data_IF_753112601318
#
_entry.id   IF_753112601318
#
_cell.length_a   1.000
_cell.length_b   1.000
_cell.length_c   1.000
_cell.angle_alpha   90.00
_cell.angle_beta   90.00
_cell.angle_gamma   90.00
#
_symmetry.space_group_name_H-M   'P 1'
#
loop_
_entity.id
_entity.type
_entity.pdbx_description
1 polymer ?
#
# COMPACT_ATOMS: atom_id res chain seq x y z
N UNK A 1 -2.75 -20.32 -2.05
CA UNK A 1 -3.00 -20.59 -3.39
C UNK A 1 -2.11 -21.93 -3.84
N UNK A 2 -2.61 -22.51 -4.06
CA UNK A 2 -2.71 -24.16 -5.10
C UNK A 2 -2.09 -23.95 -5.65
N UNK A 3 -0.54 -24.51 -6.04
CA UNK A 3 -0.11 -24.79 -7.03
C UNK A 3 1.21 -23.76 -7.37
N UNK A 4 0.83 -22.13 -6.61
CA UNK A 4 1.89 -21.38 -6.37
C UNK A 4 2.96 -21.45 -5.94
N UNK A 5 4.77 -21.12 -6.36
CA UNK A 5 5.86 -20.81 -5.36
C UNK A 5 5.05 -20.37 -3.85
N UNK A 6 6.05 -21.01 -2.80
CA UNK A 6 5.70 -19.99 -1.60
C UNK A 6 6.01 -18.79 -1.86
N UNK A 7 7.59 -17.97 -2.90
CA UNK A 7 7.75 -17.29 -2.20
C UNK A 7 7.98 -16.60 -1.49
N UNK A 8 8.26 -17.22 0.07
CA UNK A 8 8.73 -16.70 0.82
C UNK A 8 10.03 -16.05 1.25
N UNK A 9 10.92 -16.79 0.49
CA UNK A 9 12.28 -16.27 0.34
C UNK A 9 12.38 -14.51 -0.27
N UNK A 10 11.52 -14.70 -1.13
CA UNK A 10 11.79 -13.17 -1.99
C UNK A 10 10.68 -12.38 -0.97
N UNK A 11 9.79 -12.56 -0.54
CA UNK A 11 9.06 -12.04 -0.33
C UNK A 11 9.68 -11.05 1.16
N UNK A 12 10.66 -12.40 2.03
CA UNK A 12 11.13 -12.04 3.45
C UNK A 12 12.73 -10.98 3.49
N UNK A 13 13.06 -11.36 2.13
CA UNK A 13 14.28 -10.30 1.56
C UNK A 13 14.05 -9.21 0.90
N UNK A 14 12.84 -9.12 0.12
CA UNK A 14 12.89 -7.38 -1.05
C UNK A 14 12.87 -6.53 -0.07
N UNK A 15 11.95 -6.66 1.13
CA UNK A 15 11.61 -5.15 1.84
C UNK A 15 12.74 -4.54 2.48
N UNK A 16 13.47 -5.96 3.35
CA UNK A 16 14.86 -5.48 4.08
C UNK A 16 15.82 -5.21 3.14
N UNK A 17 16.06 -5.75 1.66
CA UNK A 17 17.55 -5.56 1.11
C UNK A 17 16.86 -3.62 0.36
N UNK A 18 15.46 -3.53 0.04
CA UNK A 18 15.71 -2.39 -0.65
C UNK A 18 16.05 -1.48 0.70
N UNK A 19 15.11 -1.37 1.58
CA UNK A 19 15.66 -0.15 2.44
C UNK A 19 17.11 0.04 3.04
N UNK A 20 17.75 -1.49 3.18
CA UNK A 20 19.20 -1.39 3.04
C UNK A 20 19.80 -0.52 1.09
N UNK A 21 19.54 -0.68 0.46
CA UNK A 21 19.76 -0.30 -0.92
C UNK A 21 20.27 1.43 -0.66
N UNK A 22 18.75 1.84 0.29
CA UNK A 22 18.62 3.31 0.23
C UNK A 22 19.81 3.23 1.45
N UNK A 23 20.01 3.13 2.82
CA UNK A 23 21.11 3.59 3.53
C UNK A 23 22.33 3.65 2.63
N UNK A 24 22.73 2.50 1.96
CA UNK A 24 23.79 2.89 1.19
C UNK A 24 23.85 3.84 -0.15
N UNK A 25 22.57 4.09 -0.07
CA UNK A 25 22.76 5.68 -1.14
C UNK A 25 23.28 6.88 -0.22
N UNK A 26 21.74 6.65 1.06
CA UNK A 26 22.32 8.19 1.89
C UNK A 26 23.24 7.88 2.34
N UNK A 27 24.45 6.97 3.14
CA UNK A 27 25.49 7.27 3.29
C UNK A 27 26.36 7.80 2.60
N UNK A 28 26.54 7.34 1.70
CA UNK A 28 27.40 8.01 0.38
C UNK A 28 27.24 10.04 -0.07
N UNK A 29 26.17 10.43 0.63
CA UNK A 29 25.47 11.27 0.62
C UNK A 29 25.48 12.52 1.72
N UNK A 30 25.72 11.73 3.10
CA UNK A 30 26.10 11.88 4.70
C UNK A 30 26.69 12.96 4.70
N UNK A 31 28.22 13.30 4.15
CA UNK A 31 29.28 14.38 3.93
C UNK A 31 28.77 15.76 3.59
N UNK A 32 27.78 15.25 2.53
CA UNK A 32 27.67 16.45 2.24
C UNK A 32 26.71 17.20 2.55
N UNK A 33 25.35 16.85 3.38
CA UNK A 33 24.04 17.45 3.65
C UNK A 33 24.02 17.38 5.05
N UNK A 34 23.54 18.66 5.00
CA UNK A 34 23.39 19.02 6.91
C UNK A 34 22.30 18.78 7.61
N UNK A 35 21.66 17.95 6.80
CA UNK A 35 19.95 17.26 7.20
C UNK A 35 20.42 15.71 7.56
N UNK A 36 21.61 15.04 6.35
CA UNK A 36 21.66 14.06 6.00
C UNK A 36 21.95 13.16 7.13
N UNK A 37 22.39 13.20 8.40
CA UNK A 37 22.61 12.81 9.73
C UNK A 37 21.01 11.98 10.41
N UNK A 38 19.84 13.32 10.58
CA UNK A 38 18.50 12.61 10.84
C UNK A 38 17.64 11.93 9.82
N UNK A 39 17.97 12.07 8.40
CA UNK A 39 17.11 11.22 7.76
C UNK A 39 18.00 9.78 7.47
N UNK A 40 19.10 9.77 7.69
CA UNK A 40 20.10 8.80 8.02
C UNK A 40 19.65 7.74 9.12
N UNK A 41 19.22 8.29 10.32
CA UNK A 41 18.77 7.89 11.47
C UNK A 41 17.61 7.72 11.16
N UNK A 42 16.51 8.11 10.57
CA UNK A 42 15.30 7.87 10.35
C UNK A 42 14.77 6.58 9.38
N UNK A 43 15.94 6.46 8.15
CA UNK A 43 16.15 5.25 7.45
C UNK A 43 16.57 4.08 7.89
N UNK A 44 17.40 4.49 9.02
CA UNK A 44 17.74 3.31 9.74
C UNK A 44 16.59 2.39 11.00
N UNK A 45 15.91 3.20 10.97
CA UNK A 45 14.86 3.02 11.70
C UNK A 45 14.16 2.38 11.07
N UNK A 46 13.45 2.85 10.32
CA UNK A 46 12.94 2.08 9.01
C UNK A 46 13.19 0.48 8.50
N UNK A 47 14.75 1.02 8.39
CA UNK A 47 15.21 -0.83 8.31
C UNK A 47 15.10 -1.44 8.72
N UNK A 48 14.98 -0.96 10.08
CA UNK A 48 15.18 -1.75 11.82
C UNK A 48 13.62 -2.69 11.46
N UNK A 49 12.00 -1.69 11.19
CA UNK A 49 11.10 -2.12 11.37
C UNK A 49 10.76 -3.16 10.47
N UNK A 50 11.51 -2.78 9.22
CA UNK A 50 10.73 -3.97 8.31
C UNK A 50 11.36 -5.04 8.55
N UNK A 51 12.88 -5.16 8.33
CA UNK A 51 13.46 -6.24 9.50
C UNK A 51 12.88 -7.57 10.38
N UNK A 52 12.25 -6.41 11.02
CA UNK A 52 12.04 -7.26 12.65
C UNK A 52 10.28 -8.00 12.03
N UNK A 53 9.54 -7.28 11.27
CA UNK A 53 8.60 -7.31 10.92
C UNK A 53 8.27 -8.49 9.61
N UNK A 54 9.57 -8.59 9.08
CA UNK A 54 9.99 -9.87 8.10
C UNK A 54 10.30 -11.36 8.90
N UNK A 55 11.60 -10.76 10.09
CA UNK A 55 11.94 -12.26 10.72
C UNK A 55 10.67 -12.35 11.72
N UNK A 56 9.83 -11.91 12.22
CA UNK A 56 8.54 -12.26 13.25
C UNK A 56 7.85 -12.72 12.40
N UNK A 57 7.08 -12.65 10.74
CA UNK A 57 6.19 -13.50 10.41
C UNK A 57 6.79 -14.46 9.93
N UNK A 58 7.92 -14.83 9.62
CA UNK A 58 9.10 -15.65 9.04
C UNK A 58 8.69 -17.06 10.25
N UNK A 59 9.20 -16.51 11.72
CA UNK A 59 8.98 -16.97 12.53
C UNK A 59 7.97 -17.91 12.56
N UNK A 60 6.52 -16.86 12.63
CA UNK A 60 5.69 -17.67 13.08
C UNK A 60 5.45 -18.55 11.97
N UNK A 61 5.91 -18.17 10.76
CA UNK A 61 5.45 -19.43 9.88
C UNK A 61 6.26 -20.49 10.18
N UNK A 62 7.44 -20.67 10.87
CA UNK A 62 8.46 -21.86 11.15
C UNK A 62 7.71 -22.94 12.18
N UNK A 63 7.13 -21.54 13.15
CA UNK A 63 6.18 -22.57 14.56
C UNK A 63 5.37 -23.25 13.65
N UNK A 64 4.30 -22.55 12.75
CA UNK A 64 3.13 -23.36 12.38
C UNK A 64 3.63 -25.03 11.58
N UNK A 65 5.03 -24.65 10.87
CA UNK A 65 5.33 -25.51 9.92
C UNK A 65 6.14 -26.86 10.94
N UNK A 66 6.33 -26.31 12.05
CA UNK A 66 7.03 -27.45 12.92
C UNK A 66 6.07 -28.53 13.69
N UNK A 67 4.84 -27.65 13.88
CA UNK A 67 3.30 -28.53 14.63
C UNK A 67 2.95 -29.52 13.58
N UNK A 68 3.35 -29.41 12.28
CA UNK A 68 2.78 -29.99 11.10
C UNK A 68 3.38 -30.79 10.64
N UNK A 69 4.34 -31.41 11.02
CA UNK A 69 5.44 -32.25 10.77
C UNK A 69 5.10 -33.73 9.82
N UNK A 70 5.10 -33.91 8.62
CA UNK A 70 6.02 -35.01 7.76
C UNK A 70 6.51 -34.85 6.87
N UNK A 71 7.86 -35.68 6.32
CA UNK A 71 9.17 -35.86 5.96
C UNK A 71 9.58 -34.43 5.02
N UNK A 72 8.71 -33.84 4.40
CA UNK A 72 9.72 -33.69 2.96
C UNK A 72 9.93 -31.59 3.40
N UNK A 73 9.57 -31.82 4.44
CA UNK A 73 9.31 -30.23 4.89
C UNK A 73 10.65 -29.72 5.63
N UNK A 74 11.58 -30.44 5.58
CA UNK A 74 12.76 -30.54 6.37
C UNK A 74 13.69 -29.34 5.89
N UNK A 75 13.56 -29.55 4.49
CA UNK A 75 14.32 -29.09 3.34
C UNK A 75 14.50 -26.78 3.71
N UNK A 76 13.34 -26.89 3.73
CA UNK A 76 12.63 -25.52 4.09
C UNK A 76 13.01 -25.13 5.43
N UNK A 77 12.61 -25.99 6.43
CA UNK A 77 12.69 -25.53 7.75
C UNK A 77 14.02 -24.59 8.31
N UNK A 78 14.75 -25.62 7.44
CA UNK A 78 16.77 -25.41 7.43
C UNK A 78 16.79 -23.64 6.99
N UNK A 79 16.34 -23.58 6.33
CA UNK A 79 16.46 -22.50 5.61
C UNK A 79 15.80 -21.09 6.65
N UNK A 80 14.87 -21.20 7.21
CA UNK A 80 13.70 -20.30 7.37
C UNK A 80 14.40 -19.85 9.03
N UNK A 81 14.71 -21.33 9.41
CA UNK A 81 15.72 -21.55 11.00
C UNK A 81 16.73 -20.60 10.64
N UNK A 82 17.69 -20.81 9.72
CA UNK A 82 18.56 -19.80 9.79
C UNK A 82 18.33 -18.54 9.84
N UNK A 83 17.51 -17.98 8.54
CA UNK A 83 17.38 -17.00 8.65
C UNK A 83 16.57 -16.29 9.87
N UNK A 84 15.74 -16.63 10.76
CA UNK A 84 15.21 -16.40 11.79
C UNK A 84 16.42 -16.62 13.37
N UNK A 85 17.07 -17.07 13.31
CA UNK A 85 18.66 -17.31 13.99
C UNK A 85 19.56 -16.18 13.33
N UNK A 86 19.74 -16.04 12.33
CA UNK A 86 20.61 -14.64 12.03
C UNK A 86 20.23 -13.07 12.15
N UNK A 87 18.67 -12.84 11.55
CA UNK A 87 17.54 -12.02 12.48
C UNK A 87 17.98 -11.72 13.81
N UNK A 88 17.75 -12.88 14.51
CA UNK A 88 17.84 -12.69 15.58
C UNK A 88 19.39 -11.82 16.20
N UNK A 89 20.55 -12.80 15.63
CA UNK A 89 22.10 -12.18 16.13
C UNK A 89 22.03 -10.90 15.55
N UNK A 90 21.74 -10.96 14.66
CA UNK A 90 21.95 -8.96 13.94
C UNK A 90 21.35 -8.20 15.08
N UNK A 91 20.10 -8.27 15.41
CA UNK A 91 18.83 -7.47 16.01
C UNK A 91 20.01 -7.94 17.64
N UNK A 92 20.34 -8.64 18.31
CA UNK A 92 21.49 -8.44 19.54
C UNK A 92 22.72 -8.10 18.98
N UNK A 93 23.08 -8.23 18.21
CA UNK A 93 24.65 -7.69 17.68
C UNK A 93 24.06 -5.74 17.38
N UNK A 94 22.92 -5.58 16.98
CA UNK A 94 22.76 -3.74 17.43
C UNK A 94 22.56 -3.58 18.52
N UNK A 95 21.92 -4.13 19.26
CA UNK A 95 21.59 -3.86 20.30
C UNK A 95 23.10 -3.95 21.70
N UNK A 96 23.69 -4.88 21.12
CA UNK A 96 25.54 -4.32 21.70
C UNK A 96 25.75 -3.76 21.24
N UNK A 97 25.73 -2.61 20.00
CA UNK A 97 26.95 -1.59 19.54
C UNK A 97 26.32 -0.55 19.87
N UNK A 98 24.93 -0.41 20.05
CA UNK A 98 23.87 1.01 20.82
C UNK A 98 24.13 1.17 22.43
N UNK A 99 25.01 1.25 22.53
CA UNK A 99 25.25 1.21 24.46
C UNK A 99 24.94 2.92 24.82
N UNK A 100 25.25 4.06 24.73
CA UNK A 100 24.23 5.22 24.65
C UNK A 100 23.34 5.49 24.52
N UNK A 101 22.26 5.28 25.87
CA UNK A 101 21.06 6.20 26.05
C UNK A 101 19.88 5.38 26.74
N UNK A 102 20.06 4.99 27.59
CA UNK A 102 19.21 3.40 27.81
C UNK A 102 17.69 3.60 28.07
N UNK A 103 17.14 4.89 28.28
CA UNK A 103 15.72 5.27 27.91
C UNK A 103 14.76 5.22 26.29
N UNK A 104 16.32 6.08 25.70
CA UNK A 104 15.87 6.24 24.02
C UNK A 104 15.83 4.52 23.70
N UNK A 105 17.01 3.92 23.55
CA UNK A 105 17.12 2.37 23.35
C UNK A 105 15.78 1.59 23.67
N UNK A 106 14.80 1.72 24.92
CA UNK A 106 14.31 1.26 25.28
C UNK A 106 12.67 1.57 24.55
N UNK A 107 12.56 2.74 24.43
CA UNK A 107 11.71 2.45 23.57
C UNK A 107 11.48 2.59 22.22
N UNK A 108 13.16 2.80 21.70
CA UNK A 108 13.35 2.30 19.97
C UNK A 108 12.88 1.25 20.43
N UNK A 109 13.44 0.01 21.29
CA UNK A 109 13.00 -1.56 21.06
C UNK A 109 11.80 -1.90 20.83
N UNK A 110 10.98 -0.85 22.13
CA UNK A 110 9.39 -1.63 22.16
C UNK A 110 8.68 -0.81 20.83
N UNK A 111 8.94 0.18 20.38
CA UNK A 111 8.82 0.19 18.91
C UNK A 111 8.78 -0.46 17.50
N UNK A 112 9.93 -0.93 17.82
CA UNK A 112 10.69 -2.22 16.89
C UNK A 112 9.80 -3.46 17.31
N UNK A 113 9.48 -4.18 18.27
CA UNK A 113 8.81 -5.50 19.11
C UNK A 113 7.14 -4.62 18.53
N UNK A 114 6.81 -3.87 18.79
CA UNK A 114 5.11 -3.35 18.31
C UNK A 114 4.90 -3.62 16.90
N UNK A 115 5.96 -3.48 15.71
CA UNK A 115 6.05 -3.99 14.64
C UNK A 115 5.76 -5.24 14.25
N UNK A 116 7.11 -6.32 14.69
CA UNK A 116 6.50 -6.99 14.83
C UNK A 116 5.76 -8.15 15.08
N UNK A 117 5.02 -7.70 16.18
CA UNK A 117 3.42 -7.90 17.10
C UNK A 117 2.56 -8.18 15.66
N UNK A 118 2.48 -6.33 15.60
CA UNK A 118 1.65 -6.33 14.46
C UNK A 118 1.51 -7.00 13.25
N UNK A 119 2.68 -7.17 12.57
CA UNK A 119 3.11 -8.18 11.61
C UNK A 119 2.43 -9.09 11.57
N UNK A 120 2.86 -10.05 12.69
CA UNK A 120 2.56 -11.06 12.73
C UNK A 120 0.53 -10.98 13.18
N UNK A 121 0.02 -10.29 13.47
CA UNK A 121 -1.06 -10.41 13.48
C UNK A 121 -1.92 -9.81 12.40
N UNK A 122 -1.50 -8.49 11.61
CA UNK A 122 -2.08 -9.05 10.69
C UNK A 122 -1.75 -9.43 9.34
N UNK A 123 -0.85 -10.58 9.04
CA UNK A 123 -0.45 -11.29 8.03
C UNK A 123 -1.44 -12.92 8.07
N UNK A 124 -1.92 -12.92 9.79
CA UNK A 124 -2.93 -14.18 9.93
C UNK A 124 -4.43 -13.85 9.76
N UNK A 125 -4.75 -12.26 9.77
CA UNK A 125 -6.01 -11.85 9.45
C UNK A 125 -6.06 -11.91 8.26
N UNK A 126 -5.14 -11.30 6.88
CA UNK A 126 -4.90 -11.46 5.52
C UNK A 126 -5.51 -12.82 5.35
N UNK A 127 -4.59 -14.21 5.79
CA UNK A 127 -4.57 -15.38 5.65
C UNK A 127 -5.84 -16.09 5.97
N UNK A 128 -6.78 -15.17 7.27
CA UNK A 128 -7.92 -15.70 7.44
C UNK A 128 -9.26 -15.32 6.82
N UNK A 129 -9.20 -13.89 6.02
CA UNK A 129 -9.90 -13.81 6.08
C UNK A 129 -9.89 -13.52 3.87
N UNK A 130 -8.78 -13.70 3.57
CA UNK A 130 -8.45 -13.88 2.20
C UNK A 130 -7.67 -14.97 1.41
N UNK A 131 -8.69 -16.30 1.87
CA UNK A 131 -7.94 -17.50 1.82
C UNK A 131 -7.99 -17.39 0.38
N UNK A 132 -6.34 -18.00 0.49
CA UNK A 132 -6.09 -18.47 -1.68
C UNK A 132 -5.83 -17.35 -2.27
N UNK A 133 -5.83 -15.88 -1.78
CA UNK A 133 -6.19 -14.91 -2.59
C UNK A 133 -4.33 -14.49 -2.98
N UNK A 134 -3.86 -14.77 -1.97
CA UNK A 134 -1.73 -14.69 -2.03
C UNK A 134 -0.90 -15.89 -2.11
N UNK A 135 0.16 -15.39 -2.02
CA UNK A 135 1.54 -16.68 -1.95
C UNK A 135 1.90 -15.85 -0.37
N UNK A 136 2.58 -17.15 0.56
CA UNK A 136 3.11 -16.46 1.57
C UNK A 136 3.80 -15.43 1.53
N UNK A 137 4.86 -15.05 -0.05
CA UNK A 137 5.57 -14.22 0.37
C UNK A 137 4.95 -12.97 -0.12
N UNK A 138 4.21 -12.89 -0.91
CA UNK A 138 2.74 -11.66 -1.46
C UNK A 138 2.29 -11.19 0.14
N UNK A 139 2.09 -12.30 0.67
CA UNK A 139 1.17 -12.02 2.15
C UNK A 139 2.49 -11.14 2.93
N UNK A 140 3.32 -11.61 3.51
CA UNK A 140 4.73 -11.51 3.88
C UNK A 140 4.73 -9.82 3.27
N UNK A 141 4.91 -9.32 2.38
CA UNK A 141 5.41 -7.76 1.61
C UNK A 141 4.50 -6.83 2.04
N UNK A 142 2.91 -8.04 2.01
CA UNK A 142 2.08 -6.55 1.87
C UNK A 142 1.53 -6.77 3.66
N UNK A 143 1.80 -7.49 4.68
CA UNK A 143 1.46 -7.56 6.00
C UNK A 143 3.00 -6.09 6.28
N UNK A 144 3.91 -6.98 5.97
CA UNK A 144 5.10 -6.15 6.59
C UNK A 144 5.43 -4.54 5.55
N UNK A 145 4.91 -4.16 4.86
CA UNK A 145 4.50 -3.43 4.33
C UNK A 145 3.98 -2.10 4.86
N UNK A 146 2.50 -2.56 5.30
CA UNK A 146 1.87 -2.30 5.47
C UNK A 146 1.71 -1.44 6.95
N UNK A 147 2.52 -2.19 7.88
CA UNK A 147 2.70 -2.59 8.93
C UNK A 147 3.47 -1.47 9.18
N UNK A 148 4.47 -0.98 8.37
CA UNK A 148 5.43 0.04 8.38
C UNK A 148 5.08 1.51 8.15
N UNK A 149 4.44 1.26 6.84
CA UNK A 149 3.63 2.57 6.68
C UNK A 149 2.82 3.22 7.34
N UNK A 150 1.96 2.06 7.83
CA UNK A 150 0.68 2.61 9.57
C UNK A 150 1.51 2.98 10.67
N UNK A 151 2.51 2.64 10.67
CA UNK A 151 3.78 2.88 11.77
C UNK A 151 4.11 4.30 11.67
N UNK A 152 4.50 4.60 10.42
CA UNK A 152 5.23 5.89 10.17
C UNK A 152 3.89 6.91 10.12
N UNK A 153 2.76 7.05 9.76
CA UNK A 153 1.67 7.19 9.97
C UNK A 153 1.26 7.87 11.16
N UNK A 154 1.76 6.57 11.96
CA UNK A 154 0.92 6.82 13.79
C UNK A 154 2.30 7.55 14.91
N UNK A 155 3.50 7.29 13.82
CA UNK A 155 4.47 8.09 14.64
C UNK A 155 4.94 9.62 14.21
N UNK A 156 4.34 10.02 13.26
CA UNK A 156 4.01 11.17 12.70
C UNK A 156 2.63 11.81 13.32
N UNK A 157 1.69 11.40 13.47
CA UNK A 157 0.77 11.12 14.41
C UNK A 157 0.99 11.68 15.95
N UNK A 158 1.64 10.73 16.34
CA UNK A 158 2.56 11.12 17.80
C UNK A 158 3.66 11.71 17.84
N UNK A 159 3.99 12.41 16.93
CA UNK A 159 5.16 13.16 17.10
C UNK A 159 4.33 14.71 17.07
N UNK A 160 3.36 15.14 16.95
CA UNK A 160 2.14 16.36 16.39
C UNK A 160 1.14 16.21 17.75
N UNK A 161 0.71 15.50 18.30
CA UNK A 161 -0.07 15.67 19.47
C UNK A 161 1.00 15.45 20.69
N UNK A 162 1.97 16.34 20.92
CA UNK A 162 2.78 16.17 22.18
C UNK A 162 2.26 15.53 23.22
N UNK A 163 1.53 14.39 23.12
CA UNK A 163 1.49 13.17 23.63
C UNK A 163 2.32 13.04 25.00
N UNK A 164 4.03 13.36 24.80
CA UNK A 164 5.06 13.13 25.50
C UNK A 164 6.17 13.70 25.27
N UNK A 165 6.56 14.69 26.31
CA UNK A 165 7.74 15.46 26.51
C UNK A 165 9.20 14.98 25.88
N UNK A 166 9.21 13.79 26.25
CA UNK A 166 10.43 12.65 25.13
C UNK A 166 10.24 12.00 23.86
N UNK A 167 8.86 12.36 23.24
CA UNK A 167 8.73 11.93 22.42
C UNK A 167 9.11 12.39 20.86
N UNK A 168 8.89 13.88 21.19
CA UNK A 168 9.46 15.38 20.07
C UNK A 168 11.04 14.95 19.98
N UNK A 169 12.08 14.43 20.76
CA UNK A 169 13.63 14.02 20.21
C UNK A 169 13.33 12.77 19.24
N UNK A 170 12.39 11.57 19.85
CA UNK A 170 12.12 9.63 19.53
C UNK A 170 11.52 10.04 17.90
N UNK A 171 10.87 10.86 17.45
CA UNK A 171 10.14 11.17 16.52
C UNK A 171 10.95 11.98 15.36
N UNK A 172 11.62 12.49 15.45
CA UNK A 172 11.53 13.59 14.59
C UNK A 172 11.98 12.77 12.71
N UNK A 173 10.62 13.16 12.29
CA UNK A 173 10.51 12.97 10.96
C UNK A 173 11.65 14.24 10.26
N UNK A 174 12.02 13.71 9.54
CA UNK A 174 12.88 14.50 8.90
C UNK A 174 11.69 16.03 8.26
N UNK A 175 12.37 17.07 8.46
CA UNK A 175 11.05 18.09 8.49
C UNK A 175 11.05 18.77 6.99
N UNK A 176 10.82 18.25 6.06
CA UNK A 176 10.52 18.77 4.90
C UNK A 176 9.75 17.33 4.15
N UNK A 177 8.97 16.94 4.52
CA UNK A 177 8.28 15.70 3.89
C UNK A 177 7.16 16.66 2.91
N UNK A 178 7.07 16.15 1.57
CA UNK A 178 6.23 16.79 0.38
C UNK A 178 4.78 16.82 1.28
N UNK A 179 4.12 17.76 0.61
CA UNK A 179 2.34 17.82 0.80
C UNK A 179 2.21 16.68 0.15
N UNK A 180 2.31 16.15 -0.86
CA UNK A 180 1.60 15.08 -1.36
C UNK A 180 1.85 13.47 -0.75
N UNK A 181 3.07 13.37 0.03
CA UNK A 181 3.09 12.15 0.41
C UNK A 181 2.45 12.43 1.49
N UNK A 182 1.74 13.36 2.22
CA UNK A 182 0.60 14.02 3.85
C UNK A 182 -0.57 13.54 2.63
N UNK A 183 -1.30 13.91 1.67
CA UNK A 183 -2.38 13.81 1.39
C UNK A 183 -2.85 12.67 1.26
N UNK A 184 -1.53 11.95 0.23
CA UNK A 184 -1.88 10.26 0.10
C UNK A 184 -1.84 9.65 1.12
N UNK A 185 -1.01 9.57 2.16
CA UNK A 185 -1.08 8.71 3.87
C UNK A 185 -2.28 9.35 3.77
N UNK A 186 -2.51 10.64 4.32
CA UNK A 186 -4.49 11.10 4.84
C UNK A 186 -5.56 9.84 4.07
N UNK A 187 -5.55 9.79 2.66
CA UNK A 187 -6.28 9.57 2.08
C UNK A 187 -6.42 7.62 1.85
N UNK A 188 -5.06 7.28 2.02
CA UNK A 188 -5.23 6.27 2.03
C UNK A 188 -5.30 5.47 3.76
N UNK A 189 -5.07 5.97 4.69
CA UNK A 189 -5.59 5.69 5.78
C UNK A 189 -6.33 6.27 6.33
N UNK A 190 -7.78 6.69 5.80
CA UNK A 190 -8.57 6.88 5.74
C UNK A 190 -9.89 5.64 4.82
N UNK A 191 -9.00 5.25 3.83
CA UNK A 191 -9.63 4.39 3.09
C UNK A 191 -9.61 2.83 3.74
N UNK A 192 -8.66 2.64 4.60
CA UNK A 192 -8.32 1.63 5.11
C UNK A 192 -9.08 1.60 6.91
N UNK A 193 -9.43 2.90 7.02
CA UNK A 193 -10.26 2.51 8.07
C UNK A 193 -12.18 2.79 7.73
N UNK A 194 -12.20 2.93 6.24
CA UNK A 194 -13.72 2.63 6.14
C UNK A 194 -14.49 1.51 6.33
N UNK A 195 -13.69 0.24 6.01
CA UNK A 195 -14.38 -0.85 6.15
C UNK A 195 -14.80 -1.21 7.43
N UNK A 196 -13.91 -0.45 8.72
CA UNK A 196 -14.27 -0.43 9.56
C UNK A 196 -15.63 0.25 10.72
N UNK A 197 -15.61 1.82 9.82
CA UNK A 197 -16.81 2.72 9.76
C UNK A 197 -17.88 1.61 9.40
N UNK A 198 -17.62 1.47 8.24
CA UNK A 198 -18.75 0.91 7.32
C UNK A 198 -19.51 -0.09 7.91
N UNK A 199 -18.97 -1.17 8.34
CA UNK A 199 -19.38 -1.97 9.80
C UNK A 199 -19.73 -1.67 11.03
N UNK A 200 -19.10 -0.89 11.70
CA UNK A 200 -19.61 -0.16 12.60
C UNK A 200 -21.38 0.44 12.39
N UNK A 201 -21.17 1.45 11.80
CA UNK A 201 -22.43 2.43 11.02
C UNK A 201 -23.76 0.99 10.50
N UNK A 202 -23.38 0.28 10.33
CA UNK A 202 -24.17 -1.05 9.44
C UNK A 202 -25.02 -1.53 11.23
N UNK A 203 -24.05 -2.00 11.72
CA UNK A 203 -24.35 -2.23 13.27
C UNK A 203 -25.51 -1.72 14.32
N UNK A 204 -24.93 -0.41 13.43
CA UNK A 204 -25.97 0.86 14.77
C UNK A 204 -26.94 0.77 14.11
N UNK A 205 -27.11 1.03 12.40
CA UNK A 205 -28.10 0.56 11.89
C UNK A 205 -29.27 0.03 12.19
N UNK A 206 -28.49 -1.62 12.05
CA UNK A 206 -29.18 -2.82 12.21
C UNK A 206 -29.93 -2.80 13.64
N UNK A 207 -29.32 -2.43 14.65
CA UNK A 207 -29.39 -2.32 15.95
C UNK A 207 -30.84 -1.13 16.06
N UNK A 208 -31.01 -0.24 15.63
CA UNK A 208 -31.33 0.98 15.78
C UNK A 208 -32.79 0.60 14.80
N UNK A 209 -32.89 -0.38 13.67
CA UNK A 209 -34.16 -0.82 13.16
C UNK A 209 -35.14 -2.04 14.19
N UNK A 210 -33.85 -3.01 14.68
CA UNK A 210 -34.46 -4.01 15.20
C UNK A 210 -35.34 -3.69 16.41
N UNK A 211 -35.28 -2.27 17.63
CA UNK A 211 -35.92 -1.58 18.50
C UNK A 211 -37.27 -0.94 17.60
N UNK A 212 -37.16 -0.64 16.00
CA UNK A 212 -38.01 -0.11 15.66
C UNK A 212 -39.94 -0.51 14.99
N UNK A 213 -39.32 -1.81 14.35
CA UNK A 213 -40.49 -2.79 14.11
C UNK A 213 -40.11 -4.41 13.32
N UNK A 214 -41.12 -5.20 13.98
CA UNK A 214 -41.53 -6.22 13.64
C UNK A 214 -42.02 -6.45 12.15
N UNK A 215 -42.17 -6.82 11.02
CA UNK A 215 -43.36 -7.47 10.27
C UNK A 215 -42.55 -6.39 8.56
N UNK A 216 -42.10 -7.09 7.83
CA UNK A 216 -42.95 -8.10 6.72
C UNK A 216 -41.81 -8.37 5.58
N UNK A 217 -41.31 -10.31 5.38
CA UNK A 217 -40.85 -10.06 4.72
C UNK A 217 -41.16 -10.62 3.20
N UNK A 218 -40.71 -9.84 2.22
CA UNK A 218 -40.38 -9.84 0.86
C UNK A 218 -39.97 -8.04 0.45
N UNK A 219 -40.68 -7.38 0.27
CA UNK A 219 -40.21 -5.99 -0.23
C UNK A 219 -38.94 -5.52 0.10
N UNK A 220 -38.56 -5.96 1.50
CA UNK A 220 -37.67 -5.57 2.54
C UNK A 220 -36.37 -5.96 1.66
N UNK A 221 -35.80 -7.08 0.99
CA UNK A 221 -34.78 -7.32 0.29
C UNK A 221 -34.27 -6.24 -0.35
N UNK A 222 -34.71 -5.83 -1.43
CA UNK A 222 -34.68 -4.83 -2.03
C UNK A 222 -34.21 -2.67 -1.85
N UNK A 223 -35.07 -3.08 -0.61
CA UNK A 223 -34.83 -1.77 0.13
C UNK A 223 -33.54 -1.71 1.01
N UNK A 224 -33.14 -3.21 1.69
CA UNK A 224 -31.87 -3.63 2.53
C UNK A 224 -30.71 -3.83 1.37
N UNK A 225 -30.92 -3.76 0.17
CA UNK A 225 -29.73 -3.60 -0.95
C UNK A 225 -29.33 -2.42 -0.69
N UNK A 226 -30.05 -1.35 -1.01
CA UNK A 226 -29.97 0.10 -0.90
C UNK A 226 -29.97 0.61 -0.05
N UNK A 227 -30.31 0.56 1.41
CA UNK A 227 -29.84 1.09 2.44
C UNK A 227 -28.09 0.79 3.19
N UNK A 228 -28.32 -0.43 2.40
CA UNK A 228 -26.61 -0.61 2.99
C UNK A 228 -25.55 0.25 1.71
N UNK A 229 -25.83 0.41 1.08
CA UNK A 229 -25.07 0.86 -0.08
C UNK A 229 -25.24 2.85 0.20
N UNK A 230 -26.66 2.93 0.40
CA UNK A 230 -26.14 4.33 1.27
C UNK A 230 -25.09 4.62 2.69
N UNK A 231 -25.52 3.46 3.23
CA UNK A 231 -24.75 3.93 4.49
C UNK A 231 -23.42 3.09 4.40
N UNK A 232 -23.13 2.80 3.36
CA UNK A 232 -21.62 2.99 2.44
C UNK A 232 -21.00 3.94 2.24
N UNK A 233 -21.54 4.72 0.80
CA UNK A 233 -21.74 6.08 0.33
C UNK A 233 -21.10 7.48 1.83
N UNK A 234 -21.90 6.97 2.72
CA UNK A 234 -22.82 8.19 3.63
C UNK A 234 -20.91 7.83 4.32
N UNK A 235 -20.55 6.71 4.29
CA UNK A 235 -19.42 6.47 5.64
C UNK A 235 -18.28 6.78 4.65
N UNK A 236 -18.31 6.51 3.03
CA UNK A 236 -16.95 7.24 2.32
C UNK A 236 -17.11 8.43 2.56
N UNK A 237 -18.19 9.12 2.12
CA UNK A 237 -18.31 10.45 2.53
C UNK A 237 -17.66 11.58 3.61
N UNK A 238 -18.06 10.68 4.98
CA UNK A 238 -17.40 11.02 6.12
C UNK A 238 -15.79 11.10 6.35
N UNK A 239 -15.32 9.98 5.71
CA UNK A 239 -14.18 9.52 5.18
C UNK A 239 -13.46 10.97 4.83
N UNK A 240 -13.71 11.18 3.89
CA UNK A 240 -13.01 12.07 2.80
C UNK A 240 -13.48 13.01 2.81
N UNK A 241 -14.54 13.90 3.18
CA UNK A 241 -14.69 14.94 4.04
C UNK A 241 -14.50 15.82 5.49
N UNK A 242 -14.03 14.56 5.95
CA UNK A 242 -13.96 14.82 7.78
C UNK A 242 -12.71 14.30 8.12
N UNK A 243 -12.71 13.32 8.09
CA UNK A 243 -11.36 12.28 8.48
C UNK A 243 -10.40 12.30 7.95
N UNK A 244 -10.07 12.17 6.80
CA UNK A 244 -9.06 12.50 5.95
C UNK A 244 -8.43 14.59 6.19
N UNK A 245 -9.13 15.29 5.75
CA UNK A 245 -8.44 16.86 6.10
C UNK A 245 -8.68 17.11 7.86
N UNK A 246 -9.31 16.57 8.75
CA UNK A 246 -8.63 16.52 9.96
C UNK A 246 -7.46 15.89 9.96
N UNK A 247 -6.78 14.93 9.76
CA UNK A 247 -5.70 14.30 9.64
C UNK A 247 -4.56 15.09 9.34
N UNK A 248 -5.01 15.40 8.11
CA UNK A 248 -3.73 15.83 7.57
C UNK A 248 -3.48 17.87 8.30
N UNK A 249 -4.70 17.94 8.71
CA UNK A 249 -4.15 19.90 9.47
C UNK A 249 -4.02 19.06 10.42
N UNK A 250 -4.07 18.09 11.65
CA UNK A 250 -3.51 17.36 11.91
C UNK A 250 -1.42 17.30 12.18
N UNK A 251 -1.46 16.76 11.34
CA UNK A 251 -0.30 16.01 10.85
C UNK A 251 0.79 16.96 10.11
N UNK A 252 0.55 18.03 9.13
CA UNK A 252 1.30 19.35 8.22
C UNK A 252 0.43 20.64 8.39
N UNK A 253 -0.63 20.56 8.86
CA UNK A 253 -0.79 22.05 8.97
C UNK A 253 -1.82 22.58 8.13
N UNK A 254 -2.24 21.80 6.74
CA UNK A 254 -2.75 21.81 5.82
C UNK A 254 -4.30 22.68 6.75
N UNK A 255 -4.84 23.90 5.96
CA UNK A 255 -5.67 24.88 6.20
C UNK A 255 -6.73 24.53 4.96
N UNK A 256 -6.55 24.14 4.18
CA UNK A 256 -7.24 23.54 3.23
C UNK A 256 -7.35 22.27 2.81
N UNK A 257 -8.67 22.14 2.35
CA UNK A 257 -9.34 20.68 2.31
C UNK A 257 -8.47 20.05 1.08
N UNK A 258 -7.72 18.71 1.35
CA UNK A 258 -7.08 17.99 0.82
C UNK A 258 -7.03 18.16 -1.17
N UNK A 259 -8.62 17.60 -1.57
CA UNK A 259 -9.51 18.11 -2.77
C UNK A 259 -8.84 19.15 -3.34
N UNK A 260 -9.54 20.29 -2.32
CA UNK A 260 -9.01 21.90 -3.00
C UNK A 260 -7.40 22.30 -3.23
N UNK A 261 -7.08 21.47 -2.09
CA UNK A 261 -5.17 21.63 -2.30
C UNK A 261 -4.96 20.95 -3.76
N UNK A 262 -5.21 19.43 -3.85
CA UNK A 262 -5.04 18.94 -5.26
C UNK A 262 -5.44 19.67 -6.51
N UNK A 263 -6.47 20.18 -6.35
CA UNK A 263 -6.97 21.11 -7.54
C UNK A 263 -6.19 21.96 -7.32
N UNK A 264 -6.18 22.72 -6.55
CA UNK A 264 -4.99 24.75 -6.30
C UNK A 264 -3.94 23.67 -7.20
N UNK A 265 -3.15 22.53 -6.90
CA UNK A 265 -1.81 22.43 -7.20
C UNK A 265 -1.74 21.91 -8.45
N UNK A 266 -2.70 21.32 -9.01
CA UNK A 266 -3.34 21.07 -10.39
C UNK A 266 -3.08 21.95 -11.32
N UNK A 267 -3.87 23.19 -10.79
CA UNK A 267 -3.81 24.41 -12.01
C UNK A 267 -2.69 25.85 -11.92
N UNK A 268 -2.37 25.95 -10.29
CA UNK A 268 -1.60 26.64 -10.07
C UNK A 268 0.23 26.89 -10.81
N UNK A 269 0.37 27.46 -11.92
CA UNK A 269 1.63 27.29 -12.58
C UNK A 269 1.30 25.74 -13.05
N UNK A 270 0.52 25.87 -14.35
CA UNK A 270 0.18 24.40 -14.55
C UNK A 270 0.12 24.01 -16.03
N UNK A 271 0.94 24.60 -17.02
CA UNK A 271 1.00 24.46 -18.57
C UNK A 271 1.58 23.13 -18.52
N UNK A 272 2.78 22.62 -18.17
CA UNK A 272 3.13 21.34 -18.46
C UNK A 272 2.10 20.41 -17.68
N UNK A 273 1.74 20.28 -16.69
CA UNK A 273 1.20 19.47 -16.19
C UNK A 273 -0.75 19.11 -16.49
N UNK A 274 -1.30 20.76 -16.99
CA UNK A 274 -2.46 20.43 -18.07
C UNK A 274 -2.17 19.97 -19.07
N UNK A 275 -0.77 20.01 -19.99
CA UNK A 275 -0.46 19.21 -21.32
C UNK A 275 -0.45 17.67 -20.63
N UNK A 276 0.30 17.41 -19.68
CA UNK A 276 0.18 16.29 -19.44
C UNK A 276 -1.01 15.37 -19.02
N UNK A 277 -1.62 16.25 -18.74
CA UNK A 277 -3.25 15.28 -18.80
C UNK A 277 -3.85 15.56 -19.70
N UNK A 278 -3.65 16.80 -20.58
CA UNK A 278 -3.80 16.32 -22.17
C UNK A 278 -3.46 15.43 -22.97
N UNK A 279 -2.62 15.27 -22.78
CA UNK A 279 -1.80 13.63 -23.14
C UNK A 279 -2.24 12.37 -22.77
N UNK A 280 -2.43 12.51 -21.71
CA UNK A 280 -3.06 11.09 -20.65
C UNK A 280 -4.13 10.93 -21.19
N UNK A 281 -5.05 11.75 -21.46
CA UNK A 281 -6.41 11.47 -21.99
C UNK A 281 -6.50 11.15 -23.41
N UNK A 282 -5.59 11.86 -24.41
CA UNK A 282 -5.23 11.33 -25.70
C UNK A 282 -4.75 10.09 -25.50
N UNK A 283 -3.82 9.82 -24.71
CA UNK A 283 -3.43 8.28 -24.78
C UNK A 283 -4.85 6.96 -24.28
N UNK A 284 -5.06 7.34 -23.54
CA UNK A 284 -6.57 6.70 -22.63
C UNK A 284 -7.72 6.58 -23.85
N UNK A 285 -7.83 7.59 -24.69
CA UNK A 285 -9.03 7.86 -26.03
C UNK A 285 -8.76 6.93 -26.75
N UNK A 286 -7.09 7.58 -27.28
CA UNK A 286 -6.77 6.19 -28.73
C UNK A 286 -6.74 4.90 -28.42
N UNK A 287 -6.17 4.46 -26.95
CA UNK A 287 -6.12 3.38 -26.50
C UNK A 287 -7.67 2.41 -26.14
N UNK A 288 -9.11 3.09 -25.74
CA UNK A 288 -9.79 2.58 -25.59
C UNK A 288 -10.30 2.47 -27.18
N UNK A 289 -10.27 3.43 -28.02
CA UNK A 289 -11.01 3.20 -29.21
C UNK A 289 -10.06 1.75 -30.14
N UNK A 290 -8.61 1.35 -29.95
CA UNK A 290 -7.92 0.49 -30.44
C UNK A 290 -8.13 -0.80 -29.44
N UNK A 291 -9.01 -0.79 -28.39
CA UNK A 291 -9.26 -1.97 -27.42
C UNK A 291 -10.52 -2.53 -28.07
N UNK A 292 -11.52 -1.22 -28.83
CA UNK A 292 -12.91 -1.17 -28.77
C UNK A 292 -12.45 -2.30 -30.49
N UNK A 293 -11.42 -1.87 -31.24
CA UNK A 293 -11.40 -2.27 -32.20
C UNK A 293 -10.58 -3.88 -32.59
N UNK A 294 -9.70 -3.63 -31.98
CA UNK A 294 -8.95 -5.20 -31.39
C UNK A 294 -10.22 -6.07 -30.95
N UNK A 295 -10.92 -5.86 -29.75
CA UNK A 295 -12.24 -6.43 -29.28
C UNK A 295 -13.53 -7.33 -30.56
N UNK A 296 -13.18 -6.12 -31.56
CA UNK A 296 -14.12 -6.61 -32.34
C UNK A 296 -13.75 -7.77 -33.60
N UNK A 297 -12.35 -8.36 -34.20
CA UNK A 297 -11.78 -8.55 -34.73
C UNK A 297 -11.31 -10.01 -33.79
N UNK A 298 -11.91 -10.58 -33.85
CA UNK A 298 -11.69 -12.26 -33.73
C UNK A 298 -10.61 -12.86 -32.08
N UNK A 299 -11.62 -13.32 -31.20
CA UNK A 299 -10.80 -14.43 -30.49
C UNK A 299 -8.89 -13.98 -29.84
N UNK A 300 -9.23 -12.37 -29.60
CA UNK A 300 -7.72 -12.20 -29.10
C UNK A 300 -7.48 -12.78 -27.67
N UNK A 301 -6.30 -13.34 -28.07
CA UNK A 301 -5.52 -14.56 -27.11
C UNK A 301 -5.45 -13.20 -25.63
N UNK A 302 -5.94 -13.79 -24.28
CA UNK A 302 -5.49 -12.53 -23.11
C UNK A 302 -4.71 -12.21 -22.86
N UNK A 303 -3.39 -13.06 -23.92
CA UNK A 303 -2.14 -12.72 -23.15
C UNK A 303 -1.51 -11.26 -24.40
N UNK A 304 -2.06 -10.96 -25.62
CA UNK A 304 -2.10 -10.19 -26.49
C UNK A 304 -2.63 -8.33 -25.66
N UNK A 305 -3.55 -8.82 -25.03
CA UNK A 305 -4.50 -8.13 -24.12
C UNK A 305 -3.68 -7.38 -22.98
N UNK A 306 -3.13 -8.08 -22.25
CA UNK A 306 -2.64 -7.96 -20.93
C UNK A 306 -1.12 -7.43 -21.35
N UNK A 307 -0.37 -7.77 -22.42
CA UNK A 307 0.74 -6.98 -23.41
C UNK A 307 0.74 -5.90 -24.07
N UNK A 308 -1.13 -5.57 -23.95
CA UNK A 308 -1.38 -4.39 -24.67
C UNK A 308 -1.35 -3.20 -23.42
N UNK A 309 -2.08 -3.12 -22.63
CA UNK A 309 -2.00 -2.75 -21.01
C UNK A 309 -0.94 -2.23 -20.62
N UNK A 310 -0.08 -3.46 -20.76
CA UNK A 310 1.32 -2.89 -19.92
C UNK A 310 2.15 -2.15 -21.00
N UNK A 311 2.08 -2.12 -22.59
CA UNK A 311 2.80 -0.81 -23.53
C UNK A 311 1.59 0.18 -23.29
N UNK A 312 0.81 0.58 -22.67
CA UNK A 312 -0.23 1.74 -22.41
C UNK A 312 0.30 2.01 -20.96
N UNK A 313 0.45 1.07 -20.42
CA UNK A 313 1.08 2.03 -18.94
C UNK A 313 2.36 2.37 -19.32
N UNK A 314 3.53 1.76 -20.01
CA UNK A 314 4.90 2.43 -20.62
C UNK A 314 4.47 4.14 -21.13
N UNK A 315 3.62 4.06 -21.99
CA UNK A 315 3.46 5.10 -22.38
C UNK A 315 2.78 6.63 -21.49
N UNK A 316 1.58 6.27 -20.07
CA UNK A 316 1.45 6.66 -19.45
C UNK A 316 2.24 7.32 -18.43
N UNK A 317 3.00 6.73 -18.07
CA UNK A 317 3.96 6.86 -17.03
C UNK A 317 5.09 6.98 -17.34
N UNK A 318 6.04 6.73 -18.54
CA UNK A 318 7.20 7.66 -18.64
C UNK A 318 7.20 9.15 -18.53
N UNK A 319 6.49 9.32 -19.87
CA UNK A 319 6.71 11.09 -19.86
C UNK A 319 6.45 11.79 -18.34
N UNK A 320 5.54 11.25 -17.70
CA UNK A 320 4.96 11.84 -16.84
C UNK A 320 6.36 11.52 -15.51
N UNK A 321 7.06 10.77 -15.27
CA UNK A 321 8.28 10.67 -15.01
C UNK A 321 9.16 11.45 -15.15
N UNK A 322 9.95 11.68 -16.25
CA UNK A 322 10.41 13.06 -17.06
C UNK A 322 9.92 14.43 -16.82
N UNK A 323 9.13 14.68 -16.76
CA UNK A 323 8.47 15.72 -17.23
C UNK A 323 7.84 16.46 -15.28
N UNK A 324 7.20 15.71 -14.96
CA UNK A 324 6.43 15.82 -13.67
C UNK A 324 6.42 14.79 -12.78
N UNK A 325 7.50 14.44 -11.99
CA UNK A 325 7.50 13.17 -11.08
C UNK A 325 6.90 13.95 -9.92
N UNK A 326 6.71 15.22 -9.20
CA UNK A 326 6.05 15.17 -8.47
C UNK A 326 4.67 15.27 -8.38
N UNK A 327 3.88 15.55 -9.35
CA UNK A 327 2.57 15.75 -9.98
C UNK A 327 2.22 13.84 -10.54
N UNK A 328 3.24 12.90 -10.85
CA UNK A 328 3.36 11.53 -10.94
C UNK A 328 2.80 10.62 -9.40
N UNK A 329 3.43 11.20 -8.51
CA UNK A 329 3.47 10.73 -6.66
C UNK A 329 2.07 10.30 -6.78
N UNK A 330 0.85 12.04 -6.47
CA UNK A 330 -0.46 12.37 -6.24
C UNK A 330 -0.88 11.73 -7.66
N UNK A 331 -0.79 11.40 -8.92
CA UNK A 331 -1.54 10.42 -10.07
C UNK A 331 -1.36 8.96 -9.09
N UNK A 332 -0.38 8.66 -8.74
CA UNK A 332 -0.31 7.34 -8.19
C UNK A 332 -1.25 6.73 -7.35
N UNK A 333 -1.31 8.06 -6.05
CA UNK A 333 -1.80 8.17 -5.11
C UNK A 333 -3.03 8.23 -5.09
N UNK A 334 -3.64 8.83 -6.14
CA UNK A 334 -5.27 8.50 -6.45
C UNK A 334 -5.44 7.54 -6.84
N UNK A 335 -4.95 7.01 -8.15
CA UNK A 335 -5.47 5.92 -8.31
C UNK A 335 -5.25 4.82 -7.53
N UNK A 336 -4.18 4.67 -6.67
CA UNK A 336 -4.26 3.38 -5.90
C UNK A 336 -5.65 3.48 -4.89
N UNK A 337 -5.85 5.08 -4.39
CA UNK A 337 -7.27 5.28 -3.59
C UNK A 337 -8.12 5.00 -4.45
N UNK A 338 -8.46 4.93 -5.65
CA UNK A 338 -9.33 4.78 -6.78
C UNK A 338 -9.63 3.24 -6.81
N UNK A 339 -8.96 2.74 -6.82
CA UNK A 339 -8.80 1.07 -7.25
C UNK A 339 -9.03 0.56 -5.69
N UNK A 340 -9.06 0.86 -4.55
CA UNK A 340 -9.19 0.25 -3.37
C UNK A 340 -10.95 0.73 -3.15
N UNK A 341 -11.60 2.26 -3.34
CA UNK A 341 -12.51 2.33 -3.81
C UNK A 341 -13.37 1.46 -4.71
N UNK A 342 -13.08 1.14 -6.04
CA UNK A 342 -13.42 0.44 -6.52
C UNK A 342 -13.93 -1.30 -6.24
N UNK A 343 -12.31 -1.48 -5.47
CA UNK A 343 -12.65 -2.93 -4.93
C UNK A 343 -13.72 -3.22 -4.21
N UNK A 344 -13.80 -2.17 -2.88
CA UNK A 344 -14.46 -1.96 -2.30
C UNK A 344 -15.91 -1.86 -2.48
N UNK A 345 -16.35 -1.81 -3.27
CA UNK A 345 -17.73 -1.47 -4.11
C UNK A 345 -17.73 -2.39 -4.34
N UNK A 346 -17.01 -3.72 -5.49
CA UNK A 346 -16.93 -4.85 -5.91
C UNK A 346 -17.36 -5.82 -4.62
N UNK A 347 -16.63 -5.87 -4.07
CA UNK A 347 -16.53 -6.65 -2.44
C UNK A 347 -17.63 -6.55 -1.41
N UNK A 348 -18.62 -5.58 -1.62
CA UNK A 348 -18.99 -5.28 -0.91
C UNK A 348 -20.97 -5.21 -1.61
N UNK A 349 -20.76 -5.54 -3.33
CA UNK A 349 -21.67 -5.22 -3.93
C UNK A 349 -22.56 -4.01 -3.96
N UNK A 350 -21.89 -3.14 -3.51
CA UNK A 350 -22.84 -1.80 -3.30
C UNK A 350 -23.49 -1.10 -4.26
N UNK A 351 -24.86 -0.80 -4.59
CA UNK A 351 -25.84 -0.75 -5.69
C UNK A 351 -25.85 0.58 -5.90
N UNK A 352 -25.54 1.13 -6.99
CA UNK A 352 -25.89 0.57 -8.20
C UNK A 352 -24.45 -0.16 -8.82
N UNK A 353 -23.37 0.30 -8.82
CA UNK A 353 -21.95 0.26 -9.17
C UNK A 353 -21.43 -0.72 -9.42
N UNK A 354 -21.89 -1.78 -8.57
CA UNK A 354 -21.52 -3.21 -7.54
C UNK A 354 -21.13 -4.38 -9.16
N UNK A 355 -22.43 -4.47 -9.17
CA UNK A 355 -22.78 -5.74 -10.44
C UNK A 355 -22.09 -5.02 -11.61
N UNK A 356 -21.79 -3.94 -12.45
CA UNK A 356 -21.63 -2.90 -13.44
C UNK A 356 -19.83 -3.78 -13.07
N UNK A 357 -19.13 -3.05 -12.27
CA UNK A 357 -17.39 -3.20 -11.70
C UNK A 357 -17.23 -4.37 -11.96
N UNK A 358 -18.21 -5.11 -10.80
CA UNK A 358 -17.29 -6.86 -11.01
C UNK A 358 -17.43 -7.39 -12.29
N UNK A 359 -18.57 -7.07 -13.39
CA UNK A 359 -18.89 -7.80 -14.47
C UNK A 359 -17.52 -7.53 -15.45
N UNK A 360 -17.49 -5.85 -15.31
CA UNK A 360 -15.93 -5.31 -15.77
C UNK A 360 -14.70 -5.86 -15.25
N UNK A 361 -14.61 -6.10 -13.90
CA UNK A 361 -12.97 -6.39 -13.46
C UNK A 361 -12.61 -7.81 -14.01
N UNK A 362 -13.98 -9.08 -13.71
CA UNK A 362 -13.74 -10.17 -14.12
C UNK A 362 -13.77 -10.26 -15.89
N UNK A 363 -14.02 -9.22 -16.58
CA UNK A 363 -13.08 -9.73 -17.92
C UNK A 363 -11.59 -9.62 -18.15
N UNK A 364 -11.44 -8.92 -17.20
CA UNK A 364 -9.67 -8.84 -16.98
C UNK A 364 -9.13 -9.51 -16.23
N UNK A 365 -9.44 -10.58 -15.12
CA UNK A 365 -9.24 -11.48 -13.86
C UNK A 365 -8.92 -13.00 -14.63
N UNK A 366 -7.47 -13.39 -14.65
CA UNK A 366 -7.60 -15.07 -14.97
C UNK A 366 -7.47 -15.59 -14.10
N UNK A 367 -7.10 -17.30 -14.24
CA UNK A 367 -7.35 -18.31 -13.59
C UNK A 367 -6.54 -18.41 -12.36
N UNK A 368 -5.09 -16.99 -12.25
CA UNK A 368 -4.78 -16.86 -11.02
C UNK A 368 -5.25 -15.84 -10.13
N UNK A 369 -6.10 -15.19 -10.18
CA UNK A 369 -6.93 -14.30 -9.51
C UNK A 369 -8.17 -15.07 -9.04
N UNK A 370 -8.17 -14.57 -7.58
CA UNK A 370 -9.25 -15.15 -6.50
C UNK A 370 -10.14 -13.89 -6.74
N UNK A 371 -11.71 -14.92 -6.16
CA UNK A 371 -12.90 -14.25 -6.77
C UNK A 371 -12.93 -13.31 -5.62
N UNK A 372 -12.60 -13.42 -3.94
CA UNK A 372 -12.90 -12.66 -3.22
C UNK A 372 -12.02 -11.03 -3.40
N UNK A 373 -10.56 -11.63 -4.26
CA UNK A 373 -9.69 -9.56 -3.86
C UNK A 373 -9.29 -10.27 -5.36
N UNK A 374 -9.09 -9.13 -6.18
CA UNK A 374 -8.45 -8.91 -7.60
C UNK A 374 -7.20 -8.06 -7.33
N UNK A 375 -5.97 -9.20 -7.13
CA UNK A 375 -4.73 -8.49 -6.80
C UNK A 375 -4.01 -7.68 -8.19
N UNK A 376 -4.02 -8.27 -9.20
CA UNK A 376 -3.46 -8.08 -10.28
C UNK A 376 -3.59 -6.71 -10.70
N UNK A 377 -4.69 -5.86 -10.38
CA UNK A 377 -4.89 -4.91 -10.44
C UNK A 377 -3.70 -3.58 -9.73
N UNK A 378 -4.13 -4.15 -8.37
CA UNK A 378 -3.19 -3.42 -7.45
C UNK A 378 -1.41 -3.47 -7.44
N UNK A 379 -1.47 -4.82 -7.56
CA UNK A 379 0.27 -5.20 -8.13
C UNK A 379 0.90 -4.65 -9.28
N UNK A 380 0.27 -4.18 -10.53
CA UNK A 380 0.45 -3.76 -11.89
C UNK A 380 0.58 -2.00 -11.25
N UNK A 381 -0.17 -1.55 -10.82
CA UNK A 381 0.17 -0.42 -9.88
C UNK A 381 1.08 0.04 -9.35
N UNK A 382 1.24 -0.94 -8.00
CA UNK A 382 2.25 -0.46 -7.17
C UNK A 382 3.65 -1.05 -7.61
N UNK A 383 3.25 -1.98 -8.79
CA UNK A 383 4.62 -2.44 -9.44
C UNK A 383 5.14 -1.51 -10.06
N UNK A 384 4.47 -0.59 -10.35
CA UNK A 384 5.28 0.63 -11.97
C UNK A 384 5.48 1.54 -10.11
N UNK A 385 4.76 2.05 -9.30
CA UNK A 385 4.55 3.16 -8.09
C UNK A 385 5.71 3.00 -7.60
N UNK A 386 6.23 1.67 -6.65
CA UNK A 386 7.27 1.41 -6.19
C UNK A 386 8.17 1.87 -6.01
N UNK A 387 9.15 1.56 -7.05
CA UNK A 387 10.73 2.05 -7.73
C UNK A 387 10.90 3.71 -7.53
N UNK A 388 9.73 3.97 -7.98
CA UNK A 388 9.16 5.68 -8.15
C UNK A 388 9.51 6.40 -6.55
N UNK A 389 8.71 5.91 -5.87
CA UNK A 389 8.61 6.44 -4.36
C UNK A 389 9.84 6.25 -3.62
N UNK A 390 10.28 4.91 -3.66
CA UNK A 390 11.53 4.60 -3.18
C UNK A 390 12.72 4.63 -4.30
N UNK A 391 12.63 6.11 -5.39
CA UNK A 391 14.02 6.80 -5.29
C UNK A 391 13.74 7.88 -5.75
N UNK A 392 12.57 8.58 -4.98
CA UNK A 392 12.83 10.01 -4.87
C UNK A 392 14.12 10.19 -3.92
N UNK A 393 14.71 11.23 -4.51
CA UNK A 393 15.36 12.37 -3.07
C UNK A 393 16.86 11.93 -3.73
N UNK A 394 16.81 11.25 -4.84
CA UNK A 394 18.50 11.17 -5.43
C UNK A 394 18.57 10.95 -7.00
N UNK A 395 19.76 11.76 -7.54
CA UNK A 395 19.74 11.68 -8.77
C UNK A 395 20.77 10.95 -8.97
N UNK A 396 21.56 10.06 -8.36
CA UNK A 396 22.79 9.86 -8.97
C UNK A 396 22.32 7.95 -9.58
N UNK A 397 21.17 7.60 -9.73
CA UNK A 397 20.84 6.86 -10.41
C UNK A 397 18.87 7.17 -11.21
N UNK A 398 19.62 7.83 -12.55
CA UNK A 398 18.38 8.24 -13.55
C UNK A 398 17.29 7.20 -13.57
N UNK A 399 17.65 6.04 -13.67
CA UNK A 399 16.31 4.78 -14.30
C UNK A 399 16.31 4.23 -13.09
N UNK A 400 16.64 4.68 -12.01
CA UNK A 400 16.19 3.82 -10.96
C UNK A 400 14.35 3.84 -10.82
N UNK A 401 13.32 5.63 -11.32
CA UNK A 401 12.26 5.81 -11.04
C UNK A 401 11.76 4.80 -12.41
N UNK A 402 12.65 4.72 -13.01
CA UNK A 402 11.78 3.69 -14.45
C UNK A 402 11.61 2.66 -14.34
N UNK A 403 12.43 1.54 -13.22
CA UNK A 403 12.45 0.23 -12.93
C UNK A 403 11.38 -0.79 -12.86
N UNK A 404 10.42 -0.21 -12.54
CA UNK A 404 9.09 -0.90 -12.29
C UNK A 404 8.38 -0.67 -13.47
N UNK A 405 8.30 -0.07 -14.53
CA UNK A 405 7.44 0.55 -15.53
C UNK A 405 8.15 -0.22 -16.45
N UNK A 406 9.65 0.06 -16.83
CA UNK A 406 10.07 -0.94 -17.47
C UNK A 406 9.86 -2.35 -17.50
N UNK A 407 10.07 -2.97 -16.30
CA UNK A 407 10.01 -4.06 -16.23
C UNK A 407 8.71 -4.81 -16.06
N UNK A 408 7.98 -4.43 -15.52
CA UNK A 408 6.55 -4.47 -15.97
C UNK A 408 6.20 -4.44 -17.45
N UNK A 409 6.55 -3.35 -17.64
CA UNK A 409 5.48 -2.81 -19.46
C UNK A 409 6.57 -3.13 -20.43
N UNK A 410 7.95 -3.10 -20.21
CA UNK A 410 8.42 -4.23 -21.53
C UNK A 410 9.09 -5.51 -21.25
N UNK A 411 9.35 -5.64 -20.02
CA UNK A 411 10.23 -7.20 -19.63
C UNK A 411 8.74 -8.28 -19.19
N UNK A 412 7.96 -7.74 -18.76
CA UNK A 412 6.73 -9.02 -18.95
C UNK A 412 6.24 -9.17 -20.40
N UNK A 413 6.43 -8.28 -21.13
CA UNK A 413 5.95 -8.11 -22.57
C UNK A 413 6.66 -8.90 -23.73
N UNK A 414 7.86 -8.86 -23.41
CA UNK A 414 8.56 -10.24 -23.95
C UNK A 414 8.79 -11.35 -23.86
#
# INVERSE_FOLDING_TARGET
RPGASSGILLGATTLPCVMLARLIQLSRILPTDPNGAQEFAYLEMQYWAVSISCASVLAFFLWHLRQSANNEISKALKYGSLMVVLYLVTFLLFFLLKTDGGLLAMTKNGYLLCHGVAAVILIKHILEKFPSCSSFGEGLLVSSGLVVYFGDILARTLSKMEVSASSGAFIHTPGTQSEIATVIQGVLLGLFLLPLLYKSSLQVWVYCRTLGKQRTQAIEKRAEKGTGSAVFYVSLLVVLLFLVPSWTRLVQGLEVHPFVWVLNYMFTNSDERLLLCAYWIFVICVSIRRFYSISKQSKTERILLRKYYHLVAVLIFSPAVIFQPAFLDLAFGAAFALFLILEMIRVWEVYPLGHTIHQFMNAFTDHRDSEILIISHFSLLLGCALPKWMSSGFNDRPLAPFAGILSLGIGDTM
#
